data_IF_951082060827
#
_entry.id   IF_951082060827
#
_cell.length_a   1.000
_cell.length_b   1.000
_cell.length_c   1.000
_cell.angle_alpha   90.00
_cell.angle_beta   90.00
_cell.angle_gamma   90.00
#
_symmetry.space_group_name_H-M   'P 1'
#
loop_
_entity.id
_entity.type
_entity.pdbx_description
1 polymer ?
#
# COMPACT_ATOMS: atom_id res chain seq x y z
N UNK A 1 -65.28 -17.37 -41.82
CA UNK A 1 -64.49 -16.40 -42.47
C UNK A 1 -64.01 -15.36 -41.10
N UNK A 2 -62.94 -14.97 -41.83
CA UNK A 2 -61.58 -13.76 -40.90
C UNK A 2 -61.76 -14.30 -39.49
N UNK A 3 -60.81 -13.82 -38.70
CA UNK A 3 -59.46 -12.53 -39.58
C UNK A 3 -58.11 -12.78 -38.67
N UNK A 4 -57.07 -12.23 -38.66
CA UNK A 4 -55.86 -12.38 -38.01
C UNK A 4 -55.61 -10.84 -37.68
N UNK A 5 -55.14 -10.51 -36.72
CA UNK A 5 -53.53 -10.50 -36.05
C UNK A 5 -52.74 -10.28 -34.86
N UNK A 6 -51.77 -10.63 -34.89
CA UNK A 6 -50.95 -9.96 -33.07
C UNK A 6 -49.59 -10.66 -33.44
N UNK A 7 -48.62 -10.27 -34.44
CA UNK A 7 -47.27 -10.50 -34.25
C UNK A 7 -46.55 -8.75 -33.90
N UNK A 8 -46.86 -8.63 -32.35
CA UNK A 8 -46.24 -7.90 -31.48
C UNK A 8 -44.54 -8.31 -30.80
N UNK A 9 -43.90 -7.65 -31.98
CA UNK A 9 -42.30 -7.68 -31.71
C UNK A 9 -42.51 -6.95 -30.56
N UNK A 10 -41.20 -7.02 -29.64
CA UNK A 10 -41.06 -6.59 -29.06
C UNK A 10 -39.91 -5.54 -29.17
N UNK A 11 -40.03 -4.25 -30.03
CA UNK A 11 -39.18 -3.11 -30.58
C UNK A 11 -39.72 -1.92 -31.00
N UNK A 12 -41.09 -1.54 -31.36
CA UNK A 12 -41.83 -0.50 -31.65
C UNK A 12 -42.72 -0.13 -30.48
N UNK A 13 -41.75 1.28 -29.31
CA UNK A 13 -42.83 2.44 -29.03
C UNK A 13 -41.75 3.51 -28.40
N UNK A 14 -41.37 4.57 -28.99
CA UNK A 14 -41.55 5.67 -29.02
C UNK A 14 -40.28 6.23 -28.79
N UNK A 15 -40.08 6.40 -30.16
CA UNK A 15 -38.03 7.38 -30.17
C UNK A 15 -38.56 8.34 -30.05
N UNK A 16 -39.29 9.55 -30.22
CA UNK A 16 -39.93 11.13 -30.54
C UNK A 16 -39.64 11.62 -29.44
N UNK A 17 -39.80 10.95 -28.09
CA UNK A 17 -40.28 12.20 -27.26
C UNK A 17 -39.53 11.73 -25.60
N UNK A 18 -38.30 10.89 -26.09
CA UNK A 18 -37.13 10.80 -24.73
C UNK A 18 -36.89 12.34 -24.37
N UNK A 19 -36.78 12.74 -23.58
CA UNK A 19 -36.63 13.98 -23.04
C UNK A 19 -34.89 14.08 -22.77
N UNK A 20 -34.56 14.97 -23.13
CA UNK A 20 -32.28 15.33 -22.80
C UNK A 20 -32.27 14.92 -21.48
N UNK A 21 -33.35 15.30 -20.66
CA UNK A 21 -33.27 14.67 -18.59
C UNK A 21 -33.13 13.26 -18.56
N UNK A 22 -34.07 12.56 -19.55
CA UNK A 22 -34.08 11.29 -19.28
C UNK A 22 -32.77 10.67 -20.30
N UNK A 23 -32.12 10.46 -21.02
CA UNK A 23 -31.21 10.16 -21.84
C UNK A 23 -29.60 10.99 -20.77
N UNK A 24 -29.63 12.17 -19.99
CA UNK A 24 -28.84 12.39 -19.02
C UNK A 24 -28.87 11.28 -18.15
N UNK A 25 -30.08 11.42 -17.37
CA UNK A 25 -30.02 10.83 -16.58
C UNK A 25 -29.60 9.27 -16.36
N UNK A 26 -29.83 8.30 -17.72
CA UNK A 26 -29.66 7.10 -18.39
C UNK A 26 -28.22 7.17 -18.37
N UNK A 27 -27.69 8.02 -18.88
CA UNK A 27 -25.85 8.08 -19.26
C UNK A 27 -24.84 8.27 -17.80
N UNK A 28 -25.73 8.96 -17.08
CA UNK A 28 -25.17 9.29 -15.89
C UNK A 28 -25.44 7.79 -14.96
N UNK A 29 -26.06 7.53 -14.89
CA UNK A 29 -26.73 6.04 -14.28
C UNK A 29 -25.38 4.87 -14.86
N UNK A 30 -25.33 4.51 -16.08
CA UNK A 30 -24.50 3.94 -16.97
C UNK A 30 -22.92 4.33 -16.38
N UNK A 31 -22.61 5.74 -16.62
CA UNK A 31 -21.35 5.69 -15.61
C UNK A 31 -21.18 5.14 -14.19
N UNK A 32 -22.18 5.50 -13.65
CA UNK A 32 -22.66 4.95 -12.48
C UNK A 32 -22.06 3.47 -12.11
N UNK A 33 -22.42 2.81 -13.01
CA UNK A 33 -22.31 1.72 -12.93
C UNK A 33 -21.00 1.00 -13.57
N UNK A 34 -20.18 1.49 -14.46
CA UNK A 34 -19.01 1.09 -14.78
C UNK A 34 -18.24 1.57 -13.34
N UNK A 35 -18.10 2.52 -13.03
CA UNK A 35 -17.13 2.63 -11.71
C UNK A 35 -17.56 1.84 -10.97
N UNK A 36 -18.46 1.46 -10.29
CA UNK A 36 -18.96 -0.07 -9.53
C UNK A 36 -18.71 -1.09 -9.48
N UNK A 37 -18.72 -1.06 -10.83
CA UNK A 37 -18.26 -2.71 -11.59
C UNK A 37 -16.56 -2.37 -11.43
N UNK A 38 -15.65 -1.47 -11.71
CA UNK A 38 -13.96 -1.30 -11.39
C UNK A 38 -13.74 -1.55 -10.32
N UNK A 39 -14.41 -0.76 -9.48
CA UNK A 39 -14.12 -0.53 -8.08
C UNK A 39 -14.23 -2.01 -7.70
N UNK A 40 -15.12 -3.07 -8.04
CA UNK A 40 -15.64 -4.22 -7.41
C UNK A 40 -14.25 -4.85 -8.65
N UNK A 41 -14.35 -4.70 -9.54
CA UNK A 41 -12.96 -5.57 -10.15
C UNK A 41 -11.55 -5.09 -9.20
N UNK A 42 -11.18 -3.66 -8.66
CA UNK A 42 -10.19 -3.74 -8.21
C UNK A 42 -9.72 -4.41 -6.84
N UNK A 43 -11.18 -4.12 -6.24
CA UNK A 43 -11.38 -5.18 -4.94
C UNK A 43 -11.01 -6.50 -5.16
N UNK A 44 -11.53 -7.08 -6.24
CA UNK A 44 -11.61 -8.45 -6.35
C UNK A 44 -9.96 -8.87 -6.41
N UNK A 45 -9.19 -8.16 -7.38
CA UNK A 45 -8.08 -8.00 -7.63
C UNK A 45 -6.47 -7.95 -6.35
N UNK A 46 -7.36 -6.68 -5.63
CA UNK A 46 -6.68 -6.46 -4.64
C UNK A 46 -6.59 -7.85 -3.79
N UNK A 47 -7.82 -8.31 -3.05
CA UNK A 47 -7.84 -9.84 -2.46
C UNK A 47 -7.33 -10.63 -2.68
N UNK A 48 -7.26 -10.90 -4.35
CA UNK A 48 -6.19 -11.67 -5.33
C UNK A 48 -5.01 -11.91 -4.68
N UNK A 49 -4.77 -10.79 -4.93
CA UNK A 49 -2.81 -10.60 -4.72
C UNK A 49 -2.62 -10.36 -3.34
N UNK A 50 -3.35 -10.19 -1.96
CA UNK A 50 -3.41 -10.41 -0.97
C UNK A 50 -3.04 -11.44 -0.69
N UNK A 51 -4.28 -12.58 -1.21
CA UNK A 51 -3.80 -13.84 -0.78
C UNK A 51 -2.74 -14.32 -1.57
N UNK A 52 -2.67 -14.32 -2.77
CA UNK A 52 -0.86 -15.01 -3.32
C UNK A 52 0.15 -14.05 -2.06
N UNK A 53 0.28 -13.14 -2.23
CA UNK A 53 1.49 -12.60 -1.41
C UNK A 53 0.90 -13.26 0.39
N UNK A 54 -0.41 -13.95 0.78
CA UNK A 54 -0.14 -14.65 2.24
C UNK A 54 0.56 -15.77 2.13
N UNK A 55 -0.18 -16.12 1.13
CA UNK A 55 0.20 -18.14 0.49
C UNK A 55 2.22 -17.63 0.35
N UNK A 56 2.64 -16.84 -0.11
CA UNK A 56 4.45 -16.58 -0.10
C UNK A 56 4.50 -16.53 1.09
N UNK A 57 3.74 -15.52 2.15
CA UNK A 57 4.26 -15.35 3.63
C UNK A 57 4.90 -17.00 3.94
N UNK A 58 3.49 -17.48 3.94
CA UNK A 58 3.21 -18.82 4.63
C UNK A 58 4.17 -19.72 4.34
N UNK A 59 4.56 -19.92 2.92
CA UNK A 59 5.65 -20.96 2.25
C UNK A 59 7.29 -20.62 3.11
N UNK A 60 7.30 -19.05 3.16
CA UNK A 60 8.51 -18.60 3.48
C UNK A 60 8.53 -19.19 5.30
N UNK A 61 7.52 -19.07 6.13
CA UNK A 61 7.42 -19.47 7.54
C UNK A 61 8.41 -20.96 7.72
N UNK A 62 8.07 -22.06 6.65
CA UNK A 62 8.44 -23.20 6.35
C UNK A 62 9.62 -22.92 6.68
N UNK A 63 9.94 -22.73 5.44
CA UNK A 63 11.32 -22.08 4.93
C UNK A 63 12.23 -21.97 5.60
N UNK A 64 11.53 -20.26 6.38
CA UNK A 64 12.79 -19.94 7.67
C UNK A 64 12.40 -20.82 8.56
N UNK A 65 11.14 -21.81 8.86
CA UNK A 65 12.00 -22.94 10.26
C UNK A 65 12.96 -24.03 9.61
N UNK A 66 12.84 -24.34 8.73
CA UNK A 66 14.24 -25.49 8.10
C UNK A 66 15.75 -24.65 7.92
N UNK A 67 15.31 -23.43 7.35
CA UNK A 67 16.64 -22.88 7.46
C UNK A 67 17.57 -22.29 9.14
N UNK A 68 16.73 -21.92 9.89
CA UNK A 68 16.84 -21.98 11.39
C UNK A 68 18.03 -23.18 11.95
N UNK A 69 16.72 -24.49 11.69
CA UNK A 69 17.36 -25.48 12.22
C UNK A 69 18.67 -25.88 11.33
N UNK A 70 18.65 -25.81 10.05
CA UNK A 70 20.33 -26.27 8.90
C UNK A 70 20.72 -24.99 9.43
N UNK A 71 21.00 -24.05 10.25
CA UNK A 71 21.89 -22.82 10.74
C UNK A 71 22.52 -23.69 11.75
N UNK A 72 21.89 -24.03 12.91
CA UNK A 72 22.43 -24.50 13.97
C UNK A 72 22.50 -25.77 13.86
N UNK A 73 22.59 -26.60 13.15
CA UNK A 73 23.61 -28.13 12.79
C UNK A 73 24.73 -27.23 12.29
N UNK A 74 24.78 -26.55 10.98
CA UNK A 74 26.41 -26.63 9.96
C UNK A 74 26.89 -25.56 11.48
N UNK A 75 26.21 -24.83 12.10
CA UNK A 75 27.17 -24.37 13.05
C UNK A 75 28.07 -25.39 14.10
N UNK A 76 27.51 -26.08 14.88
CA UNK A 76 28.00 -27.74 15.49
C UNK A 76 29.03 -28.66 14.46
N UNK A 77 27.93 -28.56 13.18
CA UNK A 77 29.48 -28.88 12.09
C UNK A 77 30.94 -28.06 12.12
N UNK A 78 30.58 -26.87 12.01
CA UNK A 78 32.00 -26.01 11.74
C UNK A 78 32.57 -26.21 13.01
N UNK A 79 31.99 -26.08 14.22
CA UNK A 79 32.77 -25.81 15.14
C UNK A 79 33.24 -27.30 15.55
N UNK A 80 33.12 -28.34 14.95
CA UNK A 80 33.21 -29.59 15.44
C UNK A 80 34.83 -29.72 14.04
N UNK A 81 34.48 -29.23 13.30
CA UNK A 81 35.44 -29.14 11.84
C UNK A 81 36.88 -28.69 12.33
N UNK A 82 36.43 -27.17 13.34
CA UNK A 82 37.49 -26.30 13.81
C UNK A 82 37.99 -27.22 14.76
N UNK A 83 37.76 -27.74 15.64
CA UNK A 83 37.88 -28.42 16.62
C UNK A 83 39.11 -29.81 16.30
N UNK A 84 38.65 -30.14 15.43
CA UNK A 84 39.13 -31.76 14.77
C UNK A 84 40.58 -31.34 13.56
N UNK A 85 40.54 -30.32 12.73
CA UNK A 85 41.09 -30.17 11.77
C UNK A 85 42.05 -28.92 11.81
N UNK A 86 41.62 -27.69 12.83
CA UNK A 86 42.52 -26.56 13.27
C UNK A 86 43.40 -26.99 14.75
N UNK A 87 42.57 -27.91 15.23
CA UNK A 87 43.31 -28.62 17.22
C UNK A 87 42.92 -27.54 17.86
N UNK A 88 42.29 -26.71 17.24
CA UNK A 88 41.87 -26.13 18.57
C UNK A 88 40.62 -26.51 19.97
N UNK A 89 40.94 -26.07 20.94
CA UNK A 89 40.10 -26.23 22.25
C UNK A 89 38.73 -26.11 21.47
N UNK A 90 37.93 -26.85 22.38
CA UNK A 90 36.65 -26.69 21.91
C UNK A 90 35.67 -25.32 22.15
N UNK A 91 35.73 -24.30 23.21
CA UNK A 91 35.59 -23.19 23.64
C UNK A 91 35.93 -22.32 22.44
N UNK A 92 37.06 -22.45 22.06
CA UNK A 92 37.94 -21.12 20.86
C UNK A 92 36.89 -21.72 19.82
N UNK A 93 36.84 -23.06 19.56
CA UNK A 93 36.33 -23.25 18.08
C UNK A 93 34.60 -22.76 18.08
N UNK A 94 33.67 -23.21 18.75
CA UNK A 94 32.59 -22.66 19.20
C UNK A 94 32.55 -20.93 19.18
N UNK A 95 33.49 -20.60 19.94
CA UNK A 95 33.59 -18.77 19.54
C UNK A 95 33.86 -18.03 18.34
N UNK A 96 34.84 -18.65 17.63
CA UNK A 96 34.66 -18.56 16.43
C UNK A 96 33.89 -18.35 15.19
N UNK A 97 32.95 -19.16 15.27
CA UNK A 97 31.91 -19.60 14.75
C UNK A 97 30.86 -18.50 15.47
N UNK A 98 30.78 -18.22 16.35
CA UNK A 98 29.98 -17.14 17.12
C UNK A 98 30.53 -15.91 16.61
N UNK A 99 31.47 -15.76 16.71
CA UNK A 99 32.45 -14.54 15.84
C UNK A 99 31.73 -14.06 14.95
N UNK A 100 32.00 -15.35 13.98
CA UNK A 100 31.26 -15.08 12.52
C UNK A 100 30.08 -14.56 12.45
N UNK A 101 29.03 -15.51 13.26
CA UNK A 101 27.56 -14.99 13.15
C UNK A 101 27.53 -13.91 13.22
N UNK A 102 27.97 -12.86 14.16
CA UNK A 102 27.97 -11.84 15.32
C UNK A 102 28.31 -10.59 14.06
N UNK A 103 29.82 -10.68 13.19
CA UNK A 103 30.52 -10.23 12.03
C UNK A 103 29.28 -10.32 10.86
N UNK A 104 28.77 -11.60 10.67
CA UNK A 104 27.77 -11.16 9.57
C UNK A 104 26.16 -10.23 9.94
N UNK A 105 25.89 -10.77 10.82
CA UNK A 105 24.58 -9.90 11.75
C UNK A 105 25.07 -8.19 11.92
N UNK A 106 25.96 -8.13 11.89
CA UNK A 106 26.76 -6.77 12.18
C UNK A 106 26.68 -6.32 10.70
N UNK A 107 26.79 -7.10 9.58
CA UNK A 107 27.10 -6.57 8.16
C UNK A 107 25.96 -6.25 7.85
N UNK A 108 24.99 -7.57 7.97
CA UNK A 108 23.32 -7.13 7.42
C UNK A 108 22.74 -6.18 8.12
N UNK A 109 23.06 -5.87 9.69
CA UNK A 109 22.58 -4.80 10.33
C UNK A 109 22.73 -3.44 9.81
N UNK A 110 24.06 -3.06 9.29
CA UNK A 110 24.45 -1.80 8.76
C UNK A 110 24.11 -1.81 7.38
N UNK A 111 23.89 -3.24 6.55
CA UNK A 111 23.33 -2.83 4.98
C UNK A 111 21.77 -2.70 5.58
N UNK A 112 20.83 -2.97 6.24
CA UNK A 112 19.20 -3.26 6.31
C UNK A 112 19.37 -1.27 6.89
N UNK A 113 20.17 -0.85 7.71
CA UNK A 113 20.10 0.55 7.76
C UNK A 113 20.48 1.46 7.28
N UNK A 114 21.65 1.27 5.79
CA UNK A 114 22.16 2.02 5.10
C UNK A 114 21.27 1.83 4.35
N UNK A 115 20.29 1.53 3.47
CA UNK A 115 19.35 0.84 2.76
C UNK A 115 17.93 2.08 2.91
N UNK A 116 18.05 1.80 4.72
CA UNK A 116 16.54 2.25 4.93
C UNK A 116 16.46 3.72 5.22
N UNK A 117 17.93 4.45 5.43
CA UNK A 117 18.33 5.60 5.21
C UNK A 117 18.24 6.37 3.77
N UNK A 118 18.82 5.07 2.82
CA UNK A 118 18.84 5.89 1.75
C UNK A 118 17.15 5.73 0.78
N UNK A 119 16.33 5.43 1.65
CA UNK A 119 15.16 4.82 1.63
C UNK A 119 13.70 6.38 2.50
N UNK A 120 14.66 7.25 2.49
CA UNK A 120 14.40 9.12 3.69
C UNK A 120 12.93 9.21 2.60
N UNK A 121 12.93 8.96 1.13
CA UNK A 121 11.65 9.51 0.97
C UNK A 121 10.29 8.94 1.79
N UNK A 122 10.03 7.58 1.89
CA UNK A 122 8.85 7.16 2.23
C UNK A 122 8.64 8.22 3.50
N UNK A 123 9.24 8.51 4.62
CA UNK A 123 8.99 9.14 6.05
C UNK A 123 8.40 10.46 5.65
N UNK A 124 8.61 10.83 4.35
CA UNK A 124 8.23 12.65 4.08
C UNK A 124 6.50 12.13 3.98
N UNK A 125 6.74 11.22 2.95
CA UNK A 125 5.41 10.57 2.97
C UNK A 125 4.35 10.25 3.39
N UNK A 126 5.16 9.20 4.68
CA UNK A 126 4.21 9.01 5.73
C UNK A 126 3.73 9.82 6.99
N UNK A 127 4.76 10.73 6.63
CA UNK A 127 4.49 12.04 7.46
C UNK A 127 3.42 13.12 7.36
N UNK A 128 3.29 13.15 5.47
CA UNK A 128 2.49 13.99 4.98
C UNK A 128 0.83 12.96 5.10
N UNK A 129 0.93 11.85 5.30
CA UNK A 129 -0.31 10.59 5.08
C UNK A 129 -0.66 10.80 6.41
N UNK A 130 0.40 11.03 7.29
CA UNK A 130 -0.29 10.77 8.89
C UNK A 130 -1.02 12.38 9.61
N UNK A 131 -0.51 13.23 8.66
CA UNK A 131 -0.97 14.66 8.78
C UNK A 131 -2.33 14.62 8.18
N UNK A 132 -2.44 14.14 7.28
CA UNK A 132 -3.68 14.16 6.84
C UNK A 132 -4.88 13.47 7.20
N UNK A 133 -4.06 12.23 7.96
CA UNK A 133 -5.12 11.31 8.81
C UNK A 133 -5.63 12.15 10.21
N UNK A 134 -4.90 12.79 10.54
CA UNK A 134 -4.90 13.74 11.44
C UNK A 134 -6.14 14.71 11.41
N UNK A 135 -6.25 15.65 10.21
CA UNK A 135 -6.85 16.47 9.71
C UNK A 135 -8.60 16.01 9.71
N UNK A 136 -8.74 14.49 8.98
CA UNK A 136 -9.61 13.91 8.77
C UNK A 136 -10.25 13.41 10.29
N UNK A 137 -9.19 13.29 11.23
CA UNK A 137 -9.40 12.88 12.54
C UNK A 137 -10.03 14.09 13.71
N UNK A 138 -9.75 15.40 13.30
CA UNK A 138 -10.27 16.53 14.17
C UNK A 138 -9.18 16.92 14.51
N UNK A 139 -8.02 16.09 14.40
CA UNK A 139 -6.55 16.29 15.85
C UNK A 139 -5.74 17.93 15.40
N UNK A 140 -6.15 17.88 14.52
CA UNK A 140 -5.46 19.60 13.93
C UNK A 140 -6.09 20.29 13.00
N UNK A 141 -6.92 21.65 13.37
CA UNK A 141 -7.34 22.99 12.98
C UNK A 141 -6.42 23.31 11.82
N UNK A 142 -6.62 23.37 10.75
CA UNK A 142 -5.81 24.51 9.81
C UNK A 142 -5.96 26.27 10.21
N UNK A 143 -4.79 26.55 10.42
CA UNK A 143 -4.33 27.76 10.47
C UNK A 143 -5.70 28.58 9.49
N UNK A 144 -6.58 29.21 10.76
CA UNK A 144 -7.64 30.77 10.07
C UNK A 144 -6.73 31.58 9.16
N UNK A 145 -6.87 31.84 8.03
CA UNK A 145 -6.90 33.26 7.05
C UNK A 145 -6.87 34.08 8.05
N UNK A 146 -7.00 34.60 8.63
CA UNK A 146 -7.95 35.71 9.48
C UNK A 146 -6.95 36.65 10.49
N UNK A 147 -5.74 36.38 9.97
CA UNK A 147 -4.60 37.54 10.43
C UNK A 147 -4.42 38.51 9.45
N UNK A 148 -4.58 38.16 8.01
CA UNK A 148 -4.09 39.60 7.06
C UNK A 148 -4.93 39.77 5.97
N UNK A 149 -6.41 40.48 6.56
CA UNK A 149 -7.10 40.93 6.40
C UNK A 149 -7.31 42.62 7.13
N UNK A 150 -6.90 42.60 8.15
CA UNK A 150 -6.99 43.97 9.07
C UNK A 150 -5.77 45.01 8.40
N UNK A 151 -4.58 44.59 7.56
CA UNK A 151 -3.99 45.72 7.18
C UNK A 151 -4.03 46.50 5.97
N UNK A 152 -4.79 45.72 5.10
CA UNK A 152 -4.95 46.52 3.59
C UNK A 152 -6.06 47.31 3.45
N UNK A 153 -6.65 47.73 4.80
CA UNK A 153 -7.95 48.54 4.30
C UNK A 153 -7.49 50.10 4.85
N UNK A 154 -6.26 50.10 5.50
CA UNK A 154 -5.76 51.35 5.64
C UNK A 154 -5.04 52.33 4.35
N UNK A 155 -5.25 51.63 3.21
CA UNK A 155 -4.49 52.13 2.19
C UNK A 155 -5.43 52.75 1.08
N UNK A 156 -6.71 52.79 1.35
CA UNK A 156 -7.69 53.45 0.34
C UNK A 156 -8.17 55.13 1.07
N UNK A 157 -7.76 56.39 1.39
CA UNK A 157 -8.12 57.26 1.47
C UNK A 157 -8.16 58.18 0.42
N UNK A 158 -8.95 58.43 -0.34
CA UNK A 158 -9.37 59.52 -1.54
C UNK A 158 -8.81 61.08 -1.15
N UNK A 159 -7.27 61.39 -1.64
CA UNK A 159 -7.08 62.75 -1.78
C UNK A 159 -8.42 63.59 -2.88
N UNK A 160 -8.78 64.65 -1.98
CA UNK A 160 -10.00 65.18 -2.73
C UNK A 160 -9.29 66.69 -2.38
N UNK A 161 -9.58 67.47 -3.77
CA UNK A 161 -9.03 68.94 -3.81
C UNK A 161 -8.31 69.71 -3.17
#
# INVERSE_FOLDING_TARGET
MAEKPGTGAPGATRDTDRSISELVSDATGNISRLVSLEIKLAKLEAKADAAKIGKGVAGFAVVGVLAHIFVILLSVTAAFLLYEVAGLPGWASFGIVTLAYLLLAAAFGLYAIATLRKREGLQRTALTTSRFAGILRGDIRPPSNTVETADSAEASAPAAR
#
